data_IF_800242504545
#
_entry.id   IF_800242504545
#
_cell.length_a   1.000
_cell.length_b   1.000
_cell.length_c   1.000
_cell.angle_alpha   90.00
_cell.angle_beta   90.00
_cell.angle_gamma   90.00
#
_symmetry.space_group_name_H-M   'P 1'
#
loop_
_entity.id
_entity.type
_entity.pdbx_description
1 polymer ?
#
# COMPACT_ATOMS: atom_id res chain seq x y z
N UNK A 1 29.25 -2.50 4.12
CA UNK A 1 29.24 -3.92 4.04
C UNK A 1 29.36 -4.75 2.84
N UNK A 2 28.56 -3.95 1.52
CA UNK A 2 29.15 -4.83 0.26
C UNK A 2 28.25 -5.88 0.45
N UNK A 3 26.97 -6.19 0.86
CA UNK A 3 26.63 -7.19 0.74
C UNK A 3 25.23 -7.36 0.03
N UNK A 4 25.08 -8.24 -0.97
CA UNK A 4 23.92 -8.51 -1.72
C UNK A 4 22.30 -8.46 -0.18
N UNK A 5 21.12 -8.20 -0.75
CA UNK A 5 19.72 -8.00 -0.31
C UNK A 5 18.76 -8.22 -1.13
N UNK A 6 17.59 -8.71 -0.80
CA UNK A 6 16.63 -8.39 -1.31
C UNK A 6 15.55 -7.65 -0.15
N UNK A 7 15.25 -6.52 -0.94
CA UNK A 7 13.91 -5.30 -0.52
C UNK A 7 13.05 -5.94 -0.95
N UNK A 8 12.48 -5.31 0.78
CA UNK A 8 10.95 -5.35 1.03
C UNK A 8 10.23 -4.40 0.25
N UNK A 9 8.84 -4.27 0.07
CA UNK A 9 8.44 -2.94 -0.50
C UNK A 9 8.69 -1.74 0.26
N UNK A 10 8.95 -1.67 1.44
CA UNK A 10 9.32 -0.23 1.86
C UNK A 10 10.56 0.18 1.22
N UNK A 11 11.31 -0.82 1.47
CA UNK A 11 12.89 -0.80 0.85
C UNK A 11 13.06 -0.11 -0.80
N UNK A 12 11.99 -1.01 -1.63
CA UNK A 12 11.54 -0.85 -2.99
C UNK A 12 11.27 0.42 -3.21
N UNK A 13 10.34 0.96 -2.33
CA UNK A 13 9.72 2.56 -2.60
C UNK A 13 10.63 3.45 -1.92
N UNK A 14 11.45 2.93 -1.30
CA UNK A 14 12.73 3.96 -0.98
C UNK A 14 13.76 4.27 -2.15
N UNK A 15 14.04 3.33 -2.69
CA UNK A 15 14.58 2.86 -3.77
C UNK A 15 14.81 3.63 -4.86
N UNK A 16 13.27 3.18 -5.69
CA UNK A 16 12.27 4.03 -6.70
C UNK A 16 12.17 5.44 -6.38
N UNK A 17 11.84 6.03 -5.19
CA UNK A 17 11.72 7.01 -5.34
C UNK A 17 12.70 8.06 -5.83
N UNK A 18 14.08 7.54 -4.59
CA UNK A 18 15.41 8.19 -5.04
C UNK A 18 15.57 8.30 -6.35
N UNK A 19 15.54 7.57 -7.48
CA UNK A 19 15.65 7.72 -9.05
C UNK A 19 14.24 8.01 -9.65
N UNK A 20 13.16 8.77 -8.75
CA UNK A 20 12.41 9.52 -9.77
C UNK A 20 11.41 8.42 -10.27
N UNK A 21 11.39 7.08 -9.85
CA UNK A 21 10.30 5.94 -10.34
C UNK A 21 8.94 6.02 -9.42
N UNK A 22 7.57 6.37 -9.96
CA UNK A 22 6.25 6.52 -9.69
C UNK A 22 5.48 5.12 -9.10
N UNK A 23 5.49 4.70 -10.01
CA UNK A 23 5.16 3.16 -9.88
C UNK A 23 5.77 2.00 -9.49
N UNK A 24 5.20 1.03 -8.67
CA UNK A 24 6.02 -0.53 -8.39
C UNK A 24 5.07 -1.43 -8.16
N UNK A 25 5.20 -2.22 -8.92
CA UNK A 25 4.39 -3.20 -8.98
C UNK A 25 5.20 -4.56 -7.96
N UNK A 26 3.80 -5.31 -7.12
CA UNK A 26 4.39 -6.39 -6.61
C UNK A 26 3.03 -7.17 -5.78
N UNK A 27 3.59 -8.54 -5.50
CA UNK A 27 2.43 -9.21 -5.17
C UNK A 27 1.48 -9.18 -3.96
N UNK A 28 1.80 -8.42 -3.03
CA UNK A 28 1.28 -8.12 -1.71
C UNK A 28 2.07 -7.36 -0.93
N UNK A 29 1.50 -6.31 -0.54
CA UNK A 29 2.48 -5.49 0.60
C UNK A 29 2.04 -6.75 2.24
N UNK A 30 3.40 -5.47 2.87
CA UNK A 30 2.95 -6.28 3.99
C UNK A 30 1.68 -5.40 4.99
N UNK A 31 2.08 -5.70 6.27
CA UNK A 31 1.00 -4.70 6.89
C UNK A 31 0.60 -5.54 8.04
N UNK A 32 -0.64 -5.24 8.84
CA UNK A 32 -0.76 -5.57 10.02
C UNK A 32 -0.91 -6.46 10.22
N UNK A 33 0.04 -7.59 11.88
CA UNK A 33 0.15 -9.14 11.75
C UNK A 33 -0.99 -9.48 12.79
N UNK A 34 -2.05 -10.32 12.36
CA UNK A 34 -2.70 -11.01 13.20
C UNK A 34 -1.87 -11.33 14.92
N UNK A 35 -3.07 -10.84 15.96
CA UNK A 35 -2.04 -11.01 17.32
C UNK A 35 -1.78 -9.44 17.37
N UNK A 36 -1.28 -8.79 16.46
CA UNK A 36 -0.35 -7.59 16.92
C UNK A 36 -1.04 -6.58 17.96
N UNK A 37 -2.35 -7.01 18.42
CA UNK A 37 -2.94 -5.93 19.63
C UNK A 37 -2.14 -6.38 20.71
N UNK A 38 -1.60 -7.50 20.83
CA UNK A 38 -0.63 -8.06 22.02
C UNK A 38 0.82 -7.71 21.42
N UNK A 39 1.53 -7.92 20.39
CA UNK A 39 3.01 -8.30 19.56
C UNK A 39 3.48 -7.01 18.95
N UNK A 40 2.26 -5.81 18.48
CA UNK A 40 2.82 -4.57 17.86
C UNK A 40 3.42 -5.52 16.65
N UNK A 41 3.31 -6.43 15.98
CA UNK A 41 3.86 -6.95 14.51
C UNK A 41 3.04 -6.31 13.65
N UNK A 42 4.09 -5.60 13.08
CA UNK A 42 3.80 -4.16 12.34
C UNK A 42 4.90 -4.11 11.34
N UNK A 43 3.72 -3.95 9.95
CA UNK A 43 5.12 -4.04 8.73
C UNK A 43 5.90 -2.35 8.54
N UNK A 44 6.71 -2.24 8.60
CA UNK A 44 7.09 -0.60 8.25
C UNK A 44 6.89 -0.78 6.63
N UNK A 45 6.33 -1.09 5.57
CA UNK A 45 5.56 -1.35 4.54
C UNK A 45 4.52 -0.15 4.90
N UNK A 46 3.79 -0.13 6.41
CA UNK A 46 2.86 1.00 6.06
C UNK A 46 3.00 1.94 6.27
N UNK A 47 4.22 2.76 7.15
CA UNK A 47 4.83 3.49 7.23
C UNK A 47 5.60 4.29 6.64
N UNK A 48 6.11 3.54 5.01
CA UNK A 48 6.80 3.78 4.26
C UNK A 48 5.58 4.75 3.33
N UNK A 49 4.64 4.23 3.27
CA UNK A 49 3.49 3.98 2.15
C UNK A 49 2.92 5.43 2.92
N UNK A 50 2.96 5.96 3.60
CA UNK A 50 2.20 7.15 4.44
C UNK A 50 3.66 8.39 4.07
N UNK A 51 4.81 8.02 3.62
CA UNK A 51 6.24 8.72 3.71
C UNK A 51 6.37 9.24 2.31
N UNK A 52 6.50 7.91 1.36
CA UNK A 52 7.19 8.15 -0.10
C UNK A 52 6.44 8.00 -0.88
N UNK A 53 6.75 8.72 -1.67
CA UNK A 53 5.55 9.03 -2.53
C UNK A 53 5.66 8.54 -4.19
N UNK A 54 5.32 6.78 -3.80
CA UNK A 54 4.79 6.18 -5.09
C UNK A 54 3.77 4.94 -4.90
N UNK A 55 3.20 5.09 -6.18
CA UNK A 55 2.19 4.06 -6.00
C UNK A 55 2.27 2.56 -6.17
N UNK A 56 1.85 1.89 -5.16
CA UNK A 56 1.98 0.60 -5.11
C UNK A 56 0.97 -0.53 -5.25
N UNK A 57 1.30 -1.12 -6.59
CA UNK A 57 -0.22 -1.67 -6.93
C UNK A 57 0.25 -3.29 -6.54
N UNK A 58 -1.04 -3.88 -6.11
CA UNK A 58 -0.61 -4.86 -5.82
C UNK A 58 -2.30 -5.68 -5.57
N UNK A 59 -2.01 -6.97 -4.74
CA UNK A 59 -3.51 -7.78 -4.88
C UNK A 59 -3.77 -7.93 -3.03
N UNK A 60 -3.20 -6.52 -2.67
CA UNK A 60 -3.33 -5.85 -1.12
C UNK A 60 -2.30 -6.82 0.17
N UNK A 61 -3.19 -6.35 0.91
CA UNK A 61 -1.98 -7.05 2.01
C UNK A 61 -1.61 -8.67 2.05
N UNK A 62 -0.60 -9.29 2.24
CA UNK A 62 -0.67 -10.61 1.79
C UNK A 62 -1.28 -11.16 3.22
N UNK A 63 -2.21 -12.59 2.74
CA UNK A 63 -3.66 -13.17 3.27
C UNK A 63 -2.89 -13.66 4.29
N UNK A 64 -1.55 -13.62 5.09
CA UNK A 64 -1.27 -13.92 6.47
C UNK A 64 -1.46 -13.38 6.93
N UNK A 65 -1.61 -11.44 6.69
CA UNK A 65 -1.86 -10.36 7.71
C UNK A 65 -3.67 -10.44 7.93
N UNK A 66 -3.57 -9.56 8.87
CA UNK A 66 -5.01 -8.98 9.38
C UNK A 66 -5.24 -7.83 8.59
N UNK A 67 -5.92 -7.81 7.41
CA UNK A 67 -6.77 -7.07 6.64
C UNK A 67 -7.08 -5.93 7.14
N UNK A 68 -8.51 -6.06 8.46
CA UNK A 68 -9.56 -5.41 8.97
C UNK A 68 -8.03 -3.78 9.43
N UNK A 69 -7.01 -4.67 10.48
CA UNK A 69 -6.22 -3.36 11.20
C UNK A 69 -5.16 -2.95 10.24
N UNK A 70 -4.99 -3.50 8.91
CA UNK A 70 -3.86 -3.14 8.03
C UNK A 70 -4.67 -2.06 7.34
N UNK A 71 -5.89 -2.00 7.06
CA UNK A 71 -6.81 -0.79 6.59
C UNK A 71 -6.96 0.54 7.49
N UNK A 72 -7.18 -0.47 8.92
CA UNK A 72 -6.72 0.99 9.88
C UNK A 72 -6.12 2.09 9.99
N UNK A 73 -4.66 1.10 9.89
CA UNK A 73 -3.31 1.78 10.26
C UNK A 73 -3.19 2.80 9.19
N UNK A 74 -3.49 2.28 7.66
CA UNK A 74 -3.43 2.87 6.41
C UNK A 74 -4.41 3.72 6.45
N UNK A 75 -6.18 3.96 7.13
CA UNK A 75 -6.69 5.43 7.14
C UNK A 75 -5.51 5.86 7.85
N UNK A 76 -5.66 5.59 8.75
CA UNK A 76 -4.67 6.45 10.11
C UNK A 76 -3.21 7.10 9.93
N UNK A 77 -2.82 7.07 9.17
CA UNK A 77 -1.61 7.52 8.56
C UNK A 77 -1.64 8.45 7.17
N UNK A 78 -3.60 8.24 7.07
CA UNK A 78 -3.44 9.16 5.55
C UNK A 78 -3.25 8.55 4.46
N UNK A 79 -3.27 7.53 3.94
CA UNK A 79 -2.35 6.30 2.56
C UNK A 79 -3.91 6.15 2.11
N UNK A 80 -4.26 6.23 0.60
CA UNK A 80 -5.21 5.82 0.24
C UNK A 80 -4.86 4.76 -0.20
N UNK A 81 -5.85 3.93 -0.13
CA UNK A 81 -6.45 2.39 -0.73
C UNK A 81 -7.33 2.64 -1.53
N UNK A 82 -7.15 2.24 -2.93
CA UNK A 82 -7.74 2.16 -4.49
C UNK A 82 -7.71 0.57 -4.68
N UNK A 83 -9.13 0.32 -4.54
CA UNK A 83 -9.69 -0.70 -5.41
C UNK A 83 -9.80 -0.35 -6.99
N UNK A 84 -8.67 -0.72 -8.41
CA UNK A 84 -9.17 -0.90 -9.12
C UNK A 84 -10.31 -1.82 -10.15
N UNK A 85 -11.81 -1.75 -10.21
CA UNK A 85 -12.79 -2.21 -10.93
C UNK A 85 -12.77 -2.98 -9.09
N UNK A 86 -12.88 -2.94 -8.14
CA UNK A 86 -13.24 -3.64 -7.37
C UNK A 86 -13.64 -3.40 -5.72
N UNK A 87 -15.37 -3.42 -5.90
CA UNK A 87 -15.47 -2.95 -4.20
C UNK A 87 -15.67 -3.60 -2.76
N UNK A 88 -14.73 -4.46 -3.00
CA UNK A 88 -14.00 -5.41 -1.91
C UNK A 88 -12.61 -5.47 -1.78
N UNK A 89 -11.62 -5.35 -0.87
CA UNK A 89 -10.15 -5.19 -0.53
C UNK A 89 -10.26 -6.71 -1.06
N UNK A 90 -9.05 -7.19 -2.42
CA UNK A 90 -8.65 -8.37 -2.18
C UNK A 90 -7.99 -9.25 -1.40
N UNK A 91 -8.10 -10.08 -0.55
CA UNK A 91 -7.02 -10.95 0.45
C UNK A 91 -6.20 -11.48 -0.49
N UNK A 92 -5.17 -10.67 -1.22
CA UNK A 92 -4.26 -11.91 -1.71
C UNK A 92 -4.29 -12.88 -2.95
N UNK A 93 -4.42 -13.69 -2.47
CA UNK A 93 -4.87 -15.15 -3.49
C UNK A 93 -6.49 -15.00 -3.74
N UNK A 94 -7.12 -14.48 -2.63
CA UNK A 94 -8.78 -14.37 -3.06
C UNK A 94 -8.92 -12.73 -3.35
N UNK A 95 -9.77 -13.27 -4.53
CA UNK A 95 -10.42 -12.21 -5.12
C UNK A 95 -11.53 -11.40 -4.47
N UNK A 96 -12.23 -11.69 -3.03
CA UNK A 96 -12.99 -11.00 -2.55
C UNK A 96 -12.69 -11.09 -1.06
N UNK A 97 -12.70 -10.06 -0.04
CA UNK A 97 -12.58 -10.55 1.13
C UNK A 97 -14.16 -9.72 2.00
N UNK A 98 -14.30 -9.90 3.21
CA UNK A 98 -15.92 -9.04 3.78
C UNK A 98 -15.67 -7.66 3.81
N UNK A 99 -14.17 -7.43 3.46
CA UNK A 99 -13.70 -5.99 3.67
C UNK A 99 -14.02 -5.18 2.48
N UNK A 100 -14.49 -3.82 2.45
CA UNK A 100 -14.97 -3.12 1.88
C UNK A 100 -13.37 -2.24 0.95
N UNK A 101 -12.89 -1.99 -0.40
CA UNK A 101 -12.34 -1.09 -0.59
C UNK A 101 -12.27 0.31 -0.19
N UNK A 102 -11.42 0.92 0.53
CA UNK A 102 -12.20 2.10 0.84
C UNK A 102 -12.44 3.37 -0.24
N UNK A 103 -11.77 3.38 -1.87
CA UNK A 103 -12.05 4.04 -2.27
C UNK A 103 -12.15 2.97 -3.62
N UNK A 104 -13.44 3.28 -4.81
CA UNK A 104 -12.79 2.26 -5.60
C UNK A 104 -12.96 3.37 -6.90
N UNK A 105 -11.86 3.32 -7.75
CA UNK A 105 -12.00 3.88 -9.10
C UNK A 105 -11.93 2.85 -10.07
N UNK A 106 -11.91 3.14 -11.57
CA UNK A 106 -12.46 1.58 -12.70
C UNK A 106 -11.17 1.67 -13.48
N UNK A 107 -10.43 2.91 -14.35
CA UNK A 107 -9.45 3.03 -14.71
C UNK A 107 -8.18 3.49 -14.26
N UNK A 108 -6.82 2.91 -14.75
CA UNK A 108 -5.72 3.14 -14.26
C UNK A 108 -5.30 4.72 -14.15
N UNK A 109 -5.90 5.83 -15.89
CA UNK A 109 -5.71 7.32 -15.81
C UNK A 109 -6.36 8.28 -14.50
N UNK A 110 -7.71 7.59 -14.25
CA UNK A 110 -8.06 8.06 -12.68
C UNK A 110 -7.65 7.79 -11.52
N UNK A 111 -6.70 6.72 -11.18
CA UNK A 111 -5.60 6.29 -10.39
C UNK A 111 -4.36 7.40 -10.53
N UNK A 112 -4.30 7.75 -11.52
CA UNK A 112 -3.05 8.69 -12.29
C UNK A 112 -3.57 9.95 -11.65
N UNK A 113 -4.66 10.05 -12.26
CA UNK A 113 -5.52 11.28 -12.11
C UNK A 113 -5.44 11.75 -10.54
N UNK A 114 -5.82 11.26 -9.76
CA UNK A 114 -5.88 10.92 -8.30
C UNK A 114 -4.77 11.42 -7.66
N UNK A 115 -3.62 10.48 -7.90
CA UNK A 115 -2.09 10.81 -7.36
C UNK A 115 -1.60 12.03 -7.47
N UNK A 116 -1.94 12.23 -8.45
CA UNK A 116 -1.36 13.81 -9.32
C UNK A 116 -1.93 15.04 -8.93
N UNK A 117 -3.28 14.95 -8.65
CA UNK A 117 -3.89 15.66 -7.84
C UNK A 117 -3.66 16.19 -6.18
N UNK A 118 -3.36 14.95 -5.91
CA UNK A 118 -2.90 14.58 -4.07
C UNK A 118 -1.39 15.37 -4.52
N UNK A 119 -0.33 15.66 -5.00
CA UNK A 119 1.16 15.83 -5.15
C UNK A 119 0.68 17.28 -5.69
N UNK A 120 -0.05 17.98 -6.16
CA UNK A 120 -0.19 19.33 -6.67
C UNK A 120 -0.92 20.17 -5.20
N UNK A 121 -1.78 19.00 -4.33
CA UNK A 121 -2.50 19.68 -3.05
C UNK A 121 -1.29 19.94 -2.16
N UNK A 122 0.15 19.44 -2.26
CA UNK A 122 0.85 19.60 -1.54
C UNK A 122 0.75 18.09 -0.63
N UNK A 123 0.09 17.13 -0.94
CA UNK A 123 0.24 16.03 0.13
C UNK A 123 1.00 14.94 0.15
N UNK A 124 2.22 14.47 1.10
CA UNK A 124 2.73 13.79 0.88
C UNK A 124 2.44 12.39 0.83
N UNK A 125 3.21 11.26 0.92
CA UNK A 125 2.93 9.90 0.80
C UNK A 125 2.77 9.25 -0.56
N UNK A 126 2.54 8.01 -0.68
CA UNK A 126 2.34 7.05 -1.70
C UNK A 126 0.57 6.74 -1.69
N UNK A 127 0.52 5.28 -2.66
CA UNK A 127 -0.79 5.06 -2.56
C UNK A 127 -0.55 3.46 -2.49
N UNK A 128 -1.52 3.06 -2.35
CA UNK A 128 -1.89 1.49 -2.33
C UNK A 128 -2.91 1.09 -3.63
#
# INVERSE_FOLDING_TARGET
>A
QGRTGGTTVAATMIAAHMVGIKVFATGGIGGVHKGAEKSFDISADLDELARTPVIVVSAGAKAILDIEKTLEVLETRGVPVVGLGCETMPAFWSRHSPFRAPLTLHEPEEIAHFYQTRAALGLAGGML
#
